data_IF_423133325302
#
_entry.id   IF_423133325302
#
_cell.length_a   1.000
_cell.length_b   1.000
_cell.length_c   1.000
_cell.angle_alpha   90.00
_cell.angle_beta   90.00
_cell.angle_gamma   90.00
#
_symmetry.space_group_name_H-M   'P 1'
#
loop_
_entity.id
_entity.type
_entity.pdbx_description
1 polymer ?
#
# COMPACT_ATOMS: atom_id res chain seq x y z
N UNK A 1 44.17 16.19 16.60
CA UNK A 1 42.47 15.42 17.03
C UNK A 1 42.10 16.78 17.41
N UNK A 2 40.90 16.82 16.77
CA UNK A 2 39.85 17.54 17.96
C UNK A 2 39.08 16.61 18.64
N UNK A 3 38.98 17.62 19.73
CA UNK A 3 38.48 16.77 21.05
C UNK A 3 37.12 16.74 20.89
N UNK A 4 36.71 15.28 21.14
CA UNK A 4 34.92 15.44 20.77
C UNK A 4 34.87 14.01 20.17
N UNK A 5 33.51 13.75 19.76
CA UNK A 5 33.16 12.38 18.53
C UNK A 5 32.65 13.09 17.64
N UNK A 6 34.01 13.90 16.86
CA UNK A 6 33.85 14.48 15.41
C UNK A 6 34.45 13.06 14.77
N UNK A 7 33.60 12.89 13.54
CA UNK A 7 33.77 11.90 12.20
C UNK A 7 34.30 12.19 11.26
N UNK A 8 35.29 12.63 10.07
CA UNK A 8 35.50 12.95 9.00
C UNK A 8 34.71 12.42 8.27
N UNK A 9 34.13 13.14 7.25
CA UNK A 9 33.19 13.03 5.85
C UNK A 9 33.88 12.15 5.23
N UNK A 10 33.73 10.70 4.95
CA UNK A 10 34.19 9.59 4.47
C UNK A 10 33.23 8.79 2.84
N UNK A 11 34.26 8.80 2.05
CA UNK A 11 33.61 8.16 0.96
C UNK A 11 34.88 6.47 0.76
N UNK A 12 33.55 5.98 1.19
CA UNK A 12 34.33 4.46 0.32
C UNK A 12 33.58 4.31 -0.77
N UNK A 13 34.80 3.17 -1.29
CA UNK A 13 34.90 2.98 -3.29
C UNK A 13 35.46 1.88 -3.01
N UNK A 14 35.43 1.09 -4.15
CA UNK A 14 35.21 -0.32 -4.40
C UNK A 14 34.64 -1.37 -3.03
N UNK A 15 32.90 -1.01 -2.88
CA UNK A 15 32.26 -1.69 -2.06
C UNK A 15 31.83 -2.31 -2.55
N UNK A 16 31.89 -3.68 -2.02
CA UNK A 16 31.41 -5.46 -2.59
C UNK A 16 29.90 -5.29 -1.78
N UNK A 17 28.36 -6.12 -2.09
CA UNK A 17 27.40 -6.33 -1.68
C UNK A 17 27.26 -6.76 -0.67
N UNK A 18 28.42 -7.91 0.00
CA UNK A 18 28.84 -8.50 1.01
C UNK A 18 29.01 -7.30 2.34
N UNK A 19 29.94 -5.97 2.24
CA UNK A 19 30.02 -5.11 3.17
C UNK A 19 29.29 -5.65 3.92
N UNK A 20 29.41 -4.77 5.09
CA UNK A 20 28.29 -4.07 6.42
C UNK A 20 28.00 -2.92 6.27
N UNK A 21 28.80 -2.23 5.36
CA UNK A 21 28.41 -0.50 5.03
C UNK A 21 26.83 -0.60 3.87
N UNK A 22 26.87 -1.85 3.02
CA UNK A 22 25.98 -2.67 2.35
C UNK A 22 24.44 -2.65 2.73
N UNK A 23 24.44 -3.49 3.98
CA UNK A 23 23.69 -3.95 4.80
C UNK A 23 23.64 -3.43 5.90
N UNK A 24 23.69 -2.72 6.62
CA UNK A 24 23.55 -2.20 7.79
C UNK A 24 23.55 -0.83 7.25
N UNK A 25 22.80 0.39 8.11
CA UNK A 25 22.47 1.40 8.23
C UNK A 25 23.83 2.13 8.71
N UNK A 26 24.57 2.68 8.27
CA UNK A 26 25.78 3.55 8.88
C UNK A 26 25.22 4.89 9.75
N UNK A 27 25.17 5.40 10.84
CA UNK A 27 24.49 6.48 11.03
C UNK A 27 25.82 7.37 11.19
N UNK A 28 26.24 8.04 10.40
CA UNK A 28 27.50 8.85 10.21
C UNK A 28 27.52 9.23 8.97
N UNK A 29 29.10 10.30 8.87
CA UNK A 29 28.86 10.94 7.22
C UNK A 29 30.52 10.03 6.63
N UNK A 30 29.61 8.77 6.26
CA UNK A 30 30.16 7.30 5.53
C UNK A 30 29.08 7.48 4.30
N UNK A 31 30.04 7.38 2.96
CA UNK A 31 28.90 7.47 2.10
C UNK A 31 30.16 6.00 0.92
N UNK A 32 29.53 4.98 0.67
CA UNK A 32 29.36 4.06 -0.03
C UNK A 32 28.89 4.45 -1.52
N UNK A 33 30.14 4.63 -2.44
CA UNK A 33 29.61 4.46 -3.87
C UNK A 33 30.21 3.37 -4.97
N UNK A 34 29.29 2.70 -5.40
CA UNK A 34 28.79 1.36 -5.84
C UNK A 34 29.16 1.59 -7.56
N UNK A 35 30.04 1.28 -8.34
CA UNK A 35 29.76 0.96 -9.94
C UNK A 35 28.83 0.63 -10.21
N UNK A 36 28.01 0.91 -11.67
CA UNK A 36 27.27 -0.17 -12.09
C UNK A 36 27.58 -0.13 -13.79
N UNK A 37 27.58 -1.34 -14.41
CA UNK A 37 27.36 -1.23 -15.81
C UNK A 37 26.67 -1.12 -16.85
N UNK A 38 25.11 -1.27 -16.19
CA UNK A 38 23.73 -1.25 -16.90
C UNK A 38 22.57 -0.59 -15.73
N UNK A 39 21.51 0.15 -16.75
CA UNK A 39 20.45 0.14 -15.73
C UNK A 39 19.97 -0.31 -14.76
N UNK A 40 19.72 -1.90 -14.87
CA UNK A 40 18.87 -2.97 -14.68
C UNK A 40 19.96 -3.62 -13.80
N UNK A 41 21.12 -3.11 -13.60
CA UNK A 41 22.26 -3.91 -12.84
C UNK A 41 21.87 -2.68 -11.14
N UNK A 42 22.09 -1.65 -11.76
CA UNK A 42 21.66 -0.18 -10.78
C UNK A 42 20.34 0.13 -9.80
N UNK A 43 19.16 -0.47 -10.36
CA UNK A 43 17.51 -0.73 -9.33
C UNK A 43 18.27 -1.89 -8.65
N UNK A 44 18.68 -3.09 -9.47
CA UNK A 44 18.96 -4.32 -9.31
C UNK A 44 19.96 -4.20 -7.75
N UNK A 45 21.26 -3.74 -8.01
CA UNK A 45 21.42 -2.98 -6.36
C UNK A 45 20.74 -2.06 -5.45
N UNK A 46 20.15 -0.92 -6.09
CA UNK A 46 19.59 -0.46 -5.25
C UNK A 46 18.52 -0.97 -4.17
N UNK A 47 17.87 -2.23 -5.21
CA UNK A 47 16.81 -2.59 -4.03
C UNK A 47 17.09 -4.11 -3.53
N UNK A 48 18.54 -3.92 -3.35
CA UNK A 48 18.63 -5.62 -2.76
C UNK A 48 19.49 -4.82 -1.24
N UNK A 49 18.27 -4.36 -0.59
CA UNK A 49 18.99 -3.95 0.45
C UNK A 49 17.27 -3.80 1.51
N UNK A 50 17.54 -4.57 3.01
CA UNK A 50 16.25 -4.30 3.55
C UNK A 50 15.81 -2.92 4.24
N UNK A 51 16.44 -2.19 3.55
CA UNK A 51 16.01 -0.75 4.04
C UNK A 51 15.29 0.13 2.80
N UNK A 52 14.60 1.00 2.74
CA UNK A 52 13.87 1.64 1.61
C UNK A 52 12.76 2.53 2.41
N UNK A 53 13.55 3.57 2.71
CA UNK A 53 13.59 4.82 3.66
C UNK A 53 13.17 5.85 2.11
N UNK A 54 14.26 6.32 1.35
CA UNK A 54 14.49 7.24 0.26
C UNK A 54 15.03 6.67 -0.91
N UNK A 55 15.12 7.45 -1.59
CA UNK A 55 16.05 7.25 -3.15
C UNK A 55 15.87 8.13 -3.78
N UNK A 56 16.83 8.61 -4.51
CA UNK A 56 17.02 9.67 -5.54
C UNK A 56 17.53 9.17 -7.07
N UNK A 57 17.25 9.71 -8.09
CA UNK A 57 17.67 9.52 -9.04
C UNK A 57 17.80 10.60 -10.25
N UNK A 58 19.22 10.85 -10.27
CA UNK A 58 20.02 11.93 -11.37
C UNK A 58 19.85 11.98 -12.11
N UNK A 59 19.40 12.40 -13.63
CA UNK A 59 19.44 12.38 -14.70
C UNK A 59 18.63 13.54 -15.44
N UNK A 60 19.44 14.18 -16.82
CA UNK A 60 18.85 15.14 -17.77
C UNK A 60 17.59 14.59 -18.22
N UNK A 61 17.09 13.53 -18.36
CA UNK A 61 16.00 12.55 -19.13
C UNK A 61 15.17 12.54 -17.97
N UNK A 62 13.84 13.16 -18.04
CA UNK A 62 12.62 13.19 -16.50
C UNK A 62 11.86 12.11 -17.00
N UNK A 63 11.66 11.79 -18.38
CA UNK A 63 10.99 10.16 -18.38
C UNK A 63 11.92 9.00 -17.65
N UNK A 64 13.20 8.74 -18.24
CA UNK A 64 14.21 7.83 -17.66
C UNK A 64 14.15 7.84 -16.57
N UNK A 65 14.09 9.01 -15.72
CA UNK A 65 13.81 9.31 -14.21
C UNK A 65 13.01 8.96 -13.93
N UNK A 66 11.71 8.90 -13.89
CA UNK A 66 10.42 8.41 -13.86
C UNK A 66 10.44 7.17 -14.10
N UNK A 67 10.60 6.67 -15.12
CA UNK A 67 10.85 5.03 -15.35
C UNK A 67 11.51 4.27 -14.44
N UNK A 68 12.85 4.97 -13.75
CA UNK A 68 13.76 4.34 -13.04
C UNK A 68 12.79 4.39 -11.49
N UNK A 69 12.72 5.53 -11.05
CA UNK A 69 11.94 5.62 -9.73
C UNK A 69 10.92 4.77 -9.30
N UNK A 70 9.91 4.59 -10.79
CA UNK A 70 8.97 3.67 -10.40
C UNK A 70 9.43 2.19 -10.09
N UNK A 71 10.49 1.93 -10.31
CA UNK A 71 11.23 0.55 -10.00
C UNK A 71 12.05 0.51 -8.57
N UNK A 72 11.79 1.77 -8.26
CA UNK A 72 13.23 1.77 -6.91
C UNK A 72 11.96 1.19 -5.54
N UNK A 73 12.60 0.26 -4.91
CA UNK A 73 11.32 -0.05 -3.76
C UNK A 73 11.97 0.48 -2.15
N UNK A 74 11.46 1.92 -2.47
CA UNK A 74 11.84 3.12 -1.69
C UNK A 74 10.90 3.91 -1.39
N UNK A 75 10.39 3.87 -0.45
CA UNK A 75 8.91 4.79 0.09
C UNK A 75 8.81 6.14 -0.47
N UNK A 76 9.85 6.91 -0.82
CA UNK A 76 9.94 8.34 -1.48
C UNK A 76 11.07 8.01 -2.28
N UNK A 77 11.18 8.31 -3.60
CA UNK A 77 11.83 8.49 -4.60
C UNK A 77 12.20 9.84 -5.35
N UNK A 78 13.18 10.91 -5.17
CA UNK A 78 13.15 12.16 -5.47
C UNK A 78 13.76 12.18 -6.71
N UNK A 79 13.61 13.17 -7.70
CA UNK A 79 14.11 13.21 -9.03
C UNK A 79 15.08 14.39 -9.43
N UNK A 80 16.21 14.33 -9.13
CA UNK A 80 17.69 15.72 -9.33
C UNK A 80 17.69 16.49 -8.13
N UNK A 81 16.95 15.71 -7.03
CA UNK A 81 16.64 16.22 -5.79
C UNK A 81 16.98 15.08 -4.64
N UNK A 82 17.19 15.38 -3.48
CA UNK A 82 17.28 14.58 -1.72
C UNK A 82 16.54 14.69 -0.89
N UNK A 83 15.78 14.82 -0.36
CA UNK A 83 15.08 15.52 0.92
C UNK A 83 14.33 16.39 0.91
N UNK A 84 14.00 16.84 0.07
CA UNK A 84 13.09 17.76 -0.23
C UNK A 84 11.52 17.44 0.29
N UNK A 85 10.84 16.80 -0.02
CA UNK A 85 9.59 15.67 -0.09
C UNK A 85 9.67 15.55 1.57
N UNK A 86 10.22 15.45 2.09
CA UNK A 86 9.52 15.07 4.04
C UNK A 86 9.84 16.99 4.57
N UNK A 87 10.01 17.88 3.86
CA UNK A 87 9.02 19.48 3.93
C UNK A 87 7.50 19.66 3.62
N UNK A 88 7.20 18.41 2.80
CA UNK A 88 6.09 19.11 2.32
C UNK A 88 4.71 18.17 3.37
N UNK A 89 4.47 19.25 3.39
CA UNK A 89 2.78 18.68 4.71
C UNK A 89 1.85 17.87 4.16
N UNK A 90 1.74 18.07 2.59
CA UNK A 90 0.67 17.91 1.83
C UNK A 90 1.09 15.82 1.19
N UNK A 91 2.69 15.54 1.44
CA UNK A 91 3.48 14.61 0.43
C UNK A 91 3.13 13.57 1.41
N UNK A 92 2.34 12.45 1.59
CA UNK A 92 2.53 11.04 2.06
C UNK A 92 3.75 10.51 2.47
N UNK A 93 4.74 10.52 3.62
CA UNK A 93 6.06 10.28 3.57
C UNK A 93 6.32 9.28 4.34
N UNK A 94 7.16 8.33 4.00
CA UNK A 94 7.31 7.19 5.10
C UNK A 94 8.57 5.96 4.03
N UNK A 95 8.50 4.38 4.55
CA UNK A 95 9.51 3.39 4.28
C UNK A 95 8.66 2.11 3.75
N UNK A 96 9.43 1.61 2.92
CA UNK A 96 9.87 0.46 2.51
C UNK A 96 10.17 -0.57 3.31
N UNK A 97 9.84 -1.46 3.43
CA UNK A 97 10.69 -2.95 4.01
C UNK A 97 10.88 -2.56 5.44
N UNK A 98 12.04 -2.22 5.98
CA UNK A 98 12.40 -2.34 7.59
C UNK A 98 12.57 -0.87 8.02
N UNK A 99 12.35 -0.08 7.03
CA UNK A 99 12.31 1.44 6.90
C UNK A 99 11.39 2.05 7.76
N UNK A 100 10.20 1.18 7.81
CA UNK A 100 9.08 1.46 8.65
C UNK A 100 7.76 1.35 8.24
N UNK A 101 6.53 1.28 8.35
CA UNK A 101 5.19 1.08 8.62
C UNK A 101 4.05 2.18 9.14
N UNK A 102 3.34 2.37 7.82
CA UNK A 102 2.57 3.70 8.04
C UNK A 102 2.99 4.62 7.00
N UNK A 103 2.32 6.14 6.80
CA UNK A 103 3.02 7.04 6.32
C UNK A 103 2.64 8.30 7.54
N UNK A 104 3.14 9.27 7.22
CA UNK A 104 3.26 10.29 8.08
C UNK A 104 2.85 11.62 7.28
N UNK A 105 2.78 12.77 7.52
CA UNK A 105 1.87 13.44 6.04
C UNK A 105 0.70 13.29 5.30
N UNK A 106 0.27 14.57 4.86
CA UNK A 106 -0.97 14.11 4.16
C UNK A 106 -2.40 13.78 4.69
N UNK A 107 -3.42 12.87 3.95
CA UNK A 107 -4.77 12.30 4.93
C UNK A 107 -4.16 11.08 4.63
N UNK A 108 -3.10 10.43 4.93
CA UNK A 108 -2.64 9.34 5.00
C UNK A 108 -2.22 9.08 6.51
N UNK A 109 -1.29 10.04 6.92
CA UNK A 109 -0.64 10.53 7.38
C UNK A 109 -1.62 10.59 9.10
N UNK A 110 -2.97 11.37 8.74
CA UNK A 110 -4.26 11.29 9.55
C UNK A 110 -4.60 10.63 9.75
N UNK A 111 -4.80 9.59 8.81
CA UNK A 111 -5.76 8.44 8.66
C UNK A 111 -4.87 7.06 9.80
N UNK A 112 -3.46 7.27 9.90
CA UNK A 112 -2.71 6.97 10.96
C UNK A 112 -2.89 6.45 12.23
N UNK A 113 -3.53 8.04 12.50
CA UNK A 113 -3.70 8.39 13.67
C UNK A 113 -5.16 8.15 14.07
N UNK A 114 -5.65 7.00 13.13
CA UNK A 114 -7.21 7.16 13.95
C UNK A 114 -7.82 6.01 13.47
N UNK A 115 -8.82 5.23 14.30
CA UNK A 115 -9.17 4.03 14.48
C UNK A 115 -10.32 3.80 13.03
N UNK A 116 -10.25 2.94 11.93
CA UNK A 116 -11.62 3.02 11.14
C UNK A 116 -12.43 2.21 11.70
N UNK A 117 -14.16 3.06 12.62
CA UNK A 117 -15.06 2.17 13.04
C UNK A 117 -16.30 2.35 11.82
N UNK A 118 -16.82 0.67 11.38
CA UNK A 118 -17.97 0.85 10.72
C UNK A 118 -18.82 0.67 11.53
N UNK A 119 -20.37 1.65 11.28
CA UNK A 119 -21.16 1.68 11.75
C UNK A 119 -22.37 1.20 10.74
N UNK A 120 -22.91 0.35 10.55
CA UNK A 120 -24.38 -0.18 9.97
C UNK A 120 -25.49 -0.61 10.91
N UNK A 121 -26.59 -0.14 9.61
CA UNK A 121 -27.69 -0.68 10.21
C UNK A 121 -29.16 -0.95 9.29
N UNK A 122 -29.98 -2.22 9.74
CA UNK A 122 -31.06 -2.69 8.67
C UNK A 122 -32.04 -1.53 8.34
N UNK A 123 -32.27 -1.21 7.17
CA UNK A 123 -32.87 -0.13 7.09
C UNK A 123 -34.49 -1.11 6.56
N UNK A 124 -34.20 -2.10 6.64
CA UNK A 124 -35.57 -3.46 6.65
C UNK A 124 -35.76 -4.67 7.45
N UNK A 125 -35.78 -3.85 8.49
CA UNK A 125 -35.35 -4.60 10.02
C UNK A 125 -36.24 -6.31 9.77
N UNK A 126 -35.78 -6.91 10.10
CA UNK A 126 -36.69 -8.48 9.44
C UNK A 126 -36.32 -8.95 10.71
N UNK A 127 -36.89 -10.17 11.11
CA UNK A 127 -36.59 -10.88 12.18
C UNK A 127 -35.56 -11.65 12.11
N UNK A 128 -35.32 -12.20 10.91
CA UNK A 128 -33.85 -12.68 10.86
C UNK A 128 -33.63 -12.57 8.91
N UNK A 129 -31.91 -12.19 9.13
CA UNK A 129 -31.40 -11.72 7.96
C UNK A 129 -31.43 -13.28 7.01
N UNK A 130 -30.74 -13.27 6.18
CA UNK A 130 -30.37 -14.43 4.83
C UNK A 130 -28.96 -15.01 5.77
N UNK A 131 -27.73 -14.31 6.65
CA UNK A 131 -26.93 -14.75 7.34
C UNK A 131 -26.44 -14.97 8.01
N UNK A 132 -28.02 -15.46 9.17
CA UNK A 132 -27.95 -15.52 10.28
C UNK A 132 -28.23 -17.03 10.49
N UNK A 133 -27.68 -17.86 11.63
CA UNK A 133 -27.83 -19.72 12.02
C UNK A 133 -29.16 -19.78 11.89
N UNK A 134 -29.89 -20.60 11.47
CA UNK A 134 -29.34 -22.06 10.98
C UNK A 134 -29.42 -21.41 9.19
N UNK A 135 -28.43 -21.71 8.49
CA UNK A 135 -28.86 -21.91 7.13
C UNK A 135 -30.02 -23.13 6.48
N UNK A 136 -30.34 -22.80 5.57
CA UNK A 136 -31.42 -24.06 4.61
C UNK A 136 -30.96 -24.10 3.06
N UNK A 137 -31.17 -24.78 2.63
CA UNK A 137 -30.99 -24.72 1.43
C UNK A 137 -31.60 -23.45 0.41
N UNK A 138 -33.04 -23.04 1.09
CA UNK A 138 -33.47 -21.59 0.94
C UNK A 138 -32.42 -20.46 0.90
N UNK A 139 -31.86 -20.60 2.07
CA UNK A 139 -30.82 -19.12 2.31
C UNK A 139 -29.75 -19.33 1.23
N UNK A 140 -29.11 -20.74 0.98
CA UNK A 140 -28.13 -21.01 -0.20
C UNK A 140 -28.83 -20.24 -1.45
N UNK A 141 -29.48 -20.35 -1.92
CA UNK A 141 -30.34 -20.01 -2.80
C UNK A 141 -30.34 -18.91 -3.37
N UNK A 142 -30.88 -18.40 -1.74
CA UNK A 142 -31.09 -16.51 -2.09
C UNK A 142 -29.93 -15.57 -2.07
N UNK A 143 -28.47 -16.43 -1.60
CA UNK A 143 -27.37 -15.84 -1.29
C UNK A 143 -26.73 -15.77 -2.81
N UNK A 144 -26.99 -17.05 -3.36
CA UNK A 144 -26.64 -17.01 -5.14
C UNK A 144 -27.70 -16.43 -5.49
N UNK A 145 -28.26 -15.92 -5.68
CA UNK A 145 -29.19 -15.37 -6.38
C UNK A 145 -28.94 -13.67 -6.05
N UNK A 146 -28.52 -13.18 -5.00
CA UNK A 146 -28.07 -11.93 -4.62
C UNK A 146 -26.67 -11.86 -5.29
N UNK A 147 -25.90 -12.58 -4.85
CA UNK A 147 -24.35 -12.43 -5.56
C UNK A 147 -24.43 -12.00 -7.24
N UNK A 148 -25.44 -12.82 -7.57
CA UNK A 148 -25.07 -12.95 -9.25
C UNK A 148 -26.31 -11.78 -9.52
N UNK A 149 -26.81 -10.81 -8.77
CA UNK A 149 -27.77 -9.98 -9.03
C UNK A 149 -26.32 -8.47 -8.78
N UNK A 150 -25.95 -8.51 -8.13
CA UNK A 150 -25.00 -7.80 -7.63
C UNK A 150 -23.40 -7.88 -8.46
N UNK A 151 -23.31 -8.99 -9.33
CA UNK A 151 -22.40 -9.06 -10.26
C UNK A 151 -22.62 -9.85 -11.43
N UNK A 152 -23.43 -9.66 -12.10
CA UNK A 152 -23.94 -10.41 -13.37
C UNK A 152 -23.01 -10.31 -14.10
N UNK A 153 -22.94 -11.29 -14.87
CA UNK A 153 -22.66 -11.56 -16.05
C UNK A 153 -22.56 -11.34 -17.69
N UNK A 154 -23.86 -10.90 -17.48
CA UNK A 154 -24.58 -10.90 -18.49
C UNK A 154 -26.46 -10.12 -18.04
N UNK A 155 -27.10 -9.79 -19.11
CA UNK A 155 -28.09 -9.10 -18.88
C UNK A 155 -29.20 -9.99 -18.40
N UNK A 156 -28.98 -11.55 -19.41
CA UNK A 156 -29.83 -12.15 -18.65
C UNK A 156 -29.85 -12.90 -17.33
N UNK A 157 -28.51 -13.13 -16.89
CA UNK A 157 -28.30 -13.34 -15.79
C UNK A 157 -28.53 -12.34 -14.41
N UNK A 158 -28.70 -11.50 -14.54
CA UNK A 158 -29.56 -10.03 -13.91
C UNK A 158 -30.69 -10.19 -13.43
N UNK A 159 -31.70 -10.64 -14.60
CA UNK A 159 -32.76 -10.61 -14.76
C UNK A 159 -33.53 -11.44 -13.74
N UNK A 160 -32.47 -12.74 -14.49
CA UNK A 160 -32.91 -14.04 -14.01
C UNK A 160 -33.16 -14.23 -12.59
N UNK A 161 -31.64 -14.04 -11.89
CA UNK A 161 -31.41 -13.24 -10.19
C UNK A 161 -32.45 -12.12 -9.93
N UNK A 162 -32.63 -11.40 -10.14
CA UNK A 162 -33.64 -10.68 -9.58
C UNK A 162 -35.36 -11.05 -9.64
N UNK A 163 -35.49 -12.04 -10.50
CA UNK A 163 -36.97 -12.94 -10.39
C UNK A 163 -36.62 -13.66 -9.31
N UNK A 164 -35.28 -14.12 -9.10
CA UNK A 164 -35.31 -15.29 -8.31
C UNK A 164 -35.14 -15.28 -6.76
N UNK A 165 -34.51 -13.55 -6.27
CA UNK A 165 -34.37 -13.10 -5.24
C UNK A 165 -35.75 -11.71 -5.11
N UNK A 166 -36.85 -11.38 -5.76
CA UNK A 166 -37.68 -11.02 -5.51
C UNK A 166 -38.53 -11.64 -3.84
N UNK A 167 -38.61 -13.05 -4.13
CA UNK A 167 -39.99 -13.77 -3.19
C UNK A 167 -39.16 -13.48 -2.20
N UNK A 168 -37.79 -13.54 -1.70
CA UNK A 168 -36.96 -13.55 -0.26
C UNK A 168 -37.01 -11.95 0.06
N UNK A 169 -36.72 -11.16 -0.51
CA UNK A 169 -37.17 -9.34 -0.13
C UNK A 169 -38.48 -9.13 0.02
N UNK A 170 -39.27 -9.77 -0.49
CA UNK A 170 -40.96 -9.67 -0.33
C UNK A 170 -41.14 -10.52 1.17
N UNK A 171 -40.99 -11.32 1.50
CA UNK A 171 -40.83 -12.14 2.67
C UNK A 171 -40.07 -11.28 3.79
N UNK A 172 -39.18 -10.57 3.71
CA UNK A 172 -37.91 -9.87 4.86
C UNK A 172 -38.99 -8.59 5.18
N UNK A 173 -39.77 -7.90 4.41
CA UNK A 173 -40.41 -6.95 4.32
C UNK A 173 -41.80 -7.13 4.84
N UNK A 174 -42.01 -8.42 4.65
CA UNK A 174 -43.96 -8.62 5.33
C UNK A 174 -43.62 -9.35 6.88
N UNK A 175 -42.03 -9.91 7.11
CA UNK A 175 -42.23 -10.24 8.34
C UNK A 175 -41.32 -9.49 9.35
N UNK A 176 -41.42 -8.46 9.27
CA UNK A 176 -40.91 -7.33 9.92
C UNK A 176 -41.39 -7.64 11.51
N UNK A 177 -40.41 -7.13 12.44
CA UNK A 177 -40.54 -7.27 14.04
C UNK A 177 -41.83 -6.37 14.45
N UNK A 178 -43.02 -7.70 14.69
CA UNK A 178 -44.17 -6.64 15.86
C UNK A 178 -43.75 -7.16 16.79
#
# INVERSE_FOLDING_TARGET
PTPGYFFPATLLTNVHDDMLTMKEETFGPVMAVVPFDSEEEAIRKANNSDLGLTSSVWTRNQAKGKAIAARLETGVTAINDHLYTHGLSETPWGGWKLSGIGRTHGAHGLAEMTHTKVINWDILPAKRNLWWFPFSKHTHQALLAALRFAFPRSLGEYVGSSLKLTPYLLKKMFTSWK
#
